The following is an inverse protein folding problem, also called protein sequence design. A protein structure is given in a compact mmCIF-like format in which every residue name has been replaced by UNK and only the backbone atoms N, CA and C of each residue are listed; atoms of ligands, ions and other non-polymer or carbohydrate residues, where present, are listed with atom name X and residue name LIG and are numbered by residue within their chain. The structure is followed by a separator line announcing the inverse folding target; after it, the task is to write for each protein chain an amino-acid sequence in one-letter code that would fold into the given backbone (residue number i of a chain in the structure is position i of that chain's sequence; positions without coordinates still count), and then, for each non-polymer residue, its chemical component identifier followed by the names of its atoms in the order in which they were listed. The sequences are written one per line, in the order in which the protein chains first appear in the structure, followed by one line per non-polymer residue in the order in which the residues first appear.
data_IF_228610764827
#
_entry.id   IF_228610764827
#
_cell.length_a   1.000
_cell.length_b   1.000
_cell.length_c   1.000
_cell.angle_alpha   90.00
_cell.angle_beta   90.00
_cell.angle_gamma   90.00
#
_symmetry.space_group_name_H-M   'P 1'
#
loop_
_entity.id
_entity.type
_entity.pdbx_description
1 polymer ?
#
# COMPACT_ATOMS: atom_id res chain seq x y z
N UNK A 1 24.91 12.65 30.23
CA UNK A 1 24.56 11.93 28.93
C UNK A 1 24.68 10.30 29.00
N UNK A 2 23.79 9.80 28.13
CA UNK A 2 23.70 8.44 27.93
C UNK A 2 24.70 7.73 27.04
N UNK A 3 25.59 6.87 27.61
CA UNK A 3 27.16 6.59 27.03
C UNK A 3 26.40 5.64 25.90
N UNK A 4 26.98 5.26 25.00
CA UNK A 4 27.27 4.41 23.79
C UNK A 4 27.10 2.90 24.57
N UNK A 5 27.62 2.54 25.61
CA UNK A 5 27.27 1.28 25.54
C UNK A 5 25.87 0.97 26.44
N UNK A 6 25.22 2.05 27.17
CA UNK A 6 23.82 1.81 27.46
C UNK A 6 23.06 1.57 26.70
N UNK A 7 23.04 2.12 25.28
CA UNK A 7 22.01 1.73 24.18
C UNK A 7 22.80 0.57 23.09
N UNK A 8 23.78 0.54 23.35
CA UNK A 8 24.12 -1.13 22.45
C UNK A 8 23.55 -2.19 23.55
N UNK A 9 23.77 -1.91 25.47
CA UNK A 9 23.08 -2.81 25.71
C UNK A 9 21.15 -3.29 25.23
N UNK A 10 20.59 -1.80 25.11
CA UNK A 10 19.74 -2.41 25.32
C UNK A 10 19.04 -2.84 23.86
N UNK A 11 19.81 -2.20 22.89
CA UNK A 11 19.54 -2.99 21.38
C UNK A 11 19.58 -4.46 21.61
N UNK A 12 20.60 -5.24 21.77
CA UNK A 12 20.74 -6.57 22.56
C UNK A 12 19.78 -7.46 22.79
N UNK A 13 18.86 -6.61 23.53
CA UNK A 13 17.73 -6.79 24.25
C UNK A 13 16.46 -6.82 23.95
N UNK A 14 16.71 -6.02 22.83
CA UNK A 14 15.34 -6.28 21.46
C UNK A 14 15.18 -7.35 20.56
N UNK A 15 13.85 -7.72 20.42
CA UNK A 15 13.53 -8.72 19.51
C UNK A 15 14.12 -8.28 17.95
N UNK A 16 14.22 -8.94 16.66
CA UNK A 16 14.77 -8.72 15.70
C UNK A 16 13.34 -8.06 15.11
N UNK A 17 13.46 -7.11 14.07
CA UNK A 17 12.72 -6.74 13.18
C UNK A 17 11.91 -7.45 12.29
N UNK A 18 10.85 -7.77 12.75
CA UNK A 18 9.65 -8.41 12.10
C UNK A 18 9.05 -7.54 10.78
N UNK A 19 8.99 -7.83 9.54
CA UNK A 19 8.16 -7.13 8.80
C UNK A 19 6.68 -7.32 9.01
N UNK A 20 5.89 -6.42 8.52
CA UNK A 20 4.22 -7.06 8.50
C UNK A 20 4.00 -7.12 7.48
N UNK A 21 4.38 -7.14 6.25
CA UNK A 21 4.10 -8.12 4.80
C UNK A 21 5.43 -8.45 4.58
N UNK A 22 5.47 -9.93 4.44
CA UNK A 22 6.66 -10.79 3.63
C UNK A 22 6.60 -10.30 2.54
N UNK A 23 8.15 -10.52 2.10
CA UNK A 23 8.68 -10.08 0.76
C UNK A 23 8.20 -11.41 -0.14
N UNK A 24 7.41 -12.31 -0.65
CA UNK A 24 7.09 -13.12 -1.23
C UNK A 24 5.56 -12.94 -1.49
N UNK A 25 4.41 -11.92 -0.35
CA UNK A 25 2.90 -11.71 -0.69
C UNK A 25 3.34 -10.37 -0.98
N UNK A 26 4.09 -9.66 -1.38
CA UNK A 26 3.99 -8.38 -1.95
C UNK A 26 3.65 -7.98 -3.48
N UNK A 27 3.86 -8.77 -4.55
CA UNK A 27 3.29 -9.31 -6.16
C UNK A 27 1.93 -9.62 -5.95
N UNK A 28 1.36 -10.07 -4.91
CA UNK A 28 0.06 -11.11 -5.05
C UNK A 28 -1.08 -9.55 -4.79
N UNK A 29 0.02 -9.00 -3.59
CA UNK A 29 -0.62 -7.58 -2.89
C UNK A 29 -0.94 -6.73 -4.21
N UNK A 30 0.15 -6.76 -4.96
CA UNK A 30 -0.01 -5.40 -6.04
C UNK A 30 -0.60 -5.99 -6.69
N UNK A 31 -0.61 -6.85 -7.21
CA UNK A 31 -1.58 -7.44 -8.54
C UNK A 31 -3.22 -7.22 -8.33
N UNK A 32 -3.59 -7.49 -7.43
CA UNK A 32 -4.94 -7.52 -6.29
C UNK A 32 -5.59 -5.72 -6.20
N UNK A 33 -4.42 -4.88 -5.38
CA UNK A 33 -5.01 -3.82 -5.65
C UNK A 33 -4.84 -3.34 -6.76
N UNK A 34 -3.68 -2.90 -7.89
CA UNK A 34 -4.16 -2.72 -9.06
C UNK A 34 -5.05 -3.39 -10.16
N UNK A 35 -5.45 -4.60 -10.67
CA UNK A 35 -6.60 -5.14 -10.85
C UNK A 35 -7.63 -4.02 -10.50
N UNK A 36 -8.46 -4.20 -9.27
CA UNK A 36 -9.29 -3.57 -8.37
C UNK A 36 -9.48 -1.76 -9.00
N UNK A 37 -8.24 -1.29 -8.79
CA UNK A 37 -8.02 0.30 -9.44
C UNK A 37 -8.45 0.14 -10.81
N UNK A 38 -8.10 -0.67 -11.63
CA UNK A 38 -8.45 -0.43 -13.17
C UNK A 38 -10.20 -1.08 -13.33
N UNK A 39 -10.38 -1.77 -12.76
CA UNK A 39 -11.74 -2.35 -12.55
C UNK A 39 -12.43 -1.45 -12.29
N UNK A 40 -12.36 -0.28 -11.25
CA UNK A 40 -12.71 0.48 -10.49
C UNK A 40 -12.71 1.89 -11.78
N UNK A 41 -11.94 2.45 -11.92
CA UNK A 41 -11.73 2.95 -13.06
C UNK A 41 -12.35 2.79 -14.54
N UNK A 42 -12.74 2.13 -14.83
CA UNK A 42 -13.44 1.45 -16.25
C UNK A 42 -15.20 1.42 -15.60
N UNK A 43 -15.37 1.08 -14.35
CA UNK A 43 -16.21 1.51 -13.57
C UNK A 43 -16.70 3.52 -13.83
N UNK A 44 -16.11 3.87 -12.97
CA UNK A 44 -16.15 5.21 -13.56
C UNK A 44 -16.53 6.25 -14.83
N UNK A 45 -15.41 5.44 -15.71
CA UNK A 45 -15.95 5.90 -16.99
C UNK A 45 -16.38 5.48 -17.77
N UNK A 46 -17.71 4.37 -17.14
CA UNK A 46 -18.74 3.63 -17.72
C UNK A 46 -19.70 3.92 -16.77
N UNK A 47 -19.37 5.06 -16.11
CA UNK A 47 -20.69 5.40 -15.46
C UNK A 47 -21.84 6.26 -16.50
N UNK A 48 -22.93 6.07 -16.31
CA UNK A 48 -23.95 7.17 -16.77
C UNK A 48 -23.86 8.49 -16.03
N UNK A 49 -23.29 9.50 -16.27
CA UNK A 49 -23.18 10.92 -15.82
C UNK A 49 -24.81 11.45 -15.16
N UNK A 50 -25.35 10.57 -15.34
CA UNK A 50 -27.17 10.88 -14.27
C UNK A 50 -26.85 10.22 -12.79
N UNK A 51 -25.89 9.65 -12.62
CA UNK A 51 -25.34 9.35 -11.18
C UNK A 51 -25.05 10.47 -10.27
N UNK A 52 -25.88 10.88 -9.05
CA UNK A 52 -25.65 11.81 -7.98
C UNK A 52 -24.22 11.63 -7.57
N UNK A 53 -23.40 13.33 -7.94
CA UNK A 53 -21.70 13.38 -8.22
C UNK A 53 -21.11 12.85 -6.48
N UNK A 54 -22.11 12.48 -5.40
CA UNK A 54 -21.58 11.27 -4.01
C UNK A 54 -20.84 9.98 -4.46
N UNK A 55 -21.44 9.38 -5.44
CA UNK A 55 -20.92 8.22 -6.03
C UNK A 55 -19.81 8.18 -6.72
N UNK A 56 -19.53 8.95 -7.55
CA UNK A 56 -18.42 9.37 -7.90
C UNK A 56 -17.05 9.73 -7.44
N UNK A 57 -17.54 10.35 -6.51
CA UNK A 57 -16.22 11.06 -5.68
C UNK A 57 -15.74 9.79 -4.90
N UNK A 58 -16.95 9.30 -4.18
CA UNK A 58 -16.49 7.47 -3.22
C UNK A 58 -15.71 6.90 -3.98
N UNK A 59 -16.31 6.47 -5.49
CA UNK A 59 -15.57 5.51 -6.38
C UNK A 59 -14.03 6.03 -6.38
N UNK A 60 -14.03 7.35 -6.90
CA UNK A 60 -12.19 7.72 -7.30
C UNK A 60 -11.61 7.53 -6.22
N UNK A 61 -12.08 7.86 -4.70
CA UNK A 61 -11.46 7.76 -3.52
C UNK A 61 -10.81 6.70 -3.29
N UNK A 62 -11.85 5.91 -3.53
CA UNK A 62 -11.39 4.60 -2.98
C UNK A 62 -10.46 3.96 -4.20
N UNK A 63 -10.87 4.26 -5.54
CA UNK A 63 -9.64 4.28 -6.59
C UNK A 63 -8.28 4.41 -6.10
N UNK A 64 -8.34 5.94 -6.02
CA UNK A 64 -7.07 6.24 -5.77
C UNK A 64 -6.35 5.36 -4.38
N UNK A 65 -7.15 5.65 -3.58
CA UNK A 65 -6.30 4.84 -2.10
C UNK A 65 -5.64 3.41 -2.58
N UNK A 66 -6.58 2.45 -2.98
CA UNK A 66 -5.99 1.35 -3.80
C UNK A 66 -4.73 1.08 -4.86
N UNK A 67 -5.09 2.06 -5.95
CA UNK A 67 -4.15 2.26 -6.81
C UNK A 67 -2.71 3.22 -5.72
N UNK A 68 -2.78 4.20 -4.88
CA UNK A 68 -1.49 4.44 -4.25
C UNK A 68 -0.97 3.17 -3.56
N UNK A 69 -1.39 2.51 -2.60
CA UNK A 69 -1.05 1.13 -1.80
C UNK A 69 -0.52 -0.09 -3.00
N UNK A 70 -1.14 -0.13 -4.60
CA UNK A 70 -0.74 -1.11 -5.37
C UNK A 70 0.36 -0.34 -5.97
N UNK A 71 0.13 0.81 -5.97
CA UNK A 71 2.06 1.18 -6.49
C UNK A 71 3.21 0.89 -5.56
N UNK A 72 2.84 1.28 -4.56
CA UNK A 72 3.80 1.19 -3.01
C UNK A 72 4.50 -0.69 -3.28
N UNK A 73 2.94 -1.17 -3.32
CA UNK A 73 3.30 -2.47 -3.05
C UNK A 73 4.22 -3.10 -4.35
N UNK A 74 3.70 -3.05 -5.53
CA UNK A 74 4.74 -2.94 -6.75
C UNK A 74 5.83 -2.47 -6.47
N UNK A 75 6.28 -1.48 -6.66
CA UNK A 75 7.95 -0.87 -6.24
C UNK A 75 8.80 -1.23 -5.37
N UNK A 76 8.21 -2.10 -4.14
CA UNK A 76 8.81 -2.81 -3.07
C UNK A 76 8.74 -4.26 -3.39
N UNK A 77 8.13 -4.93 -4.65
CA UNK A 77 7.64 -6.35 -5.13
C UNK A 77 9.04 -6.40 -6.08
N UNK A 78 9.53 -5.47 -6.48
CA UNK A 78 10.93 -5.24 -7.82
C UNK A 78 12.05 -4.85 -7.03
N UNK A 79 12.02 -4.75 -5.65
CA UNK A 79 13.27 -4.67 -4.60
C UNK A 79 13.83 -3.21 -4.61
N UNK A 80 12.67 -2.40 -4.78
CA UNK A 80 12.51 -0.51 -4.88
C UNK A 80 12.13 -0.50 -3.65
N UNK A 81 12.93 -0.66 -2.57
CA UNK A 81 12.92 -0.30 -0.94
C UNK A 81 12.74 1.47 -0.85
N UNK A 82 11.16 1.73 -0.63
CA UNK A 82 11.10 3.42 0.13
C UNK A 82 10.78 3.22 1.43
#
# INVERSE_FOLDING_TARGET
MATYETFQALHKTLPSFSPYVAAPFLPYIALAFLSSTFALAFYFSTLPKDTLPVRETIVALIASTLGGFGVVALFCAIGVCV
#
